data_IF_861272719318
#
_entry.id   IF_861272719318
#
_cell.length_a   1.000
_cell.length_b   1.000
_cell.length_c   1.000
_cell.angle_alpha   90.00
_cell.angle_beta   90.00
_cell.angle_gamma   90.00
#
_symmetry.space_group_name_H-M   'P 1'
#
loop_
_entity.id
_entity.type
_entity.pdbx_description
1 polymer ?
#
# COMPACT_ATOMS: atom_id res chain seq x y z
N UNK A 1 41.06 4.76 0.00
CA UNK A 1 39.92 4.69 1.63
C UNK A 1 38.82 5.51 1.24
N UNK A 2 39.02 6.87 0.54
CA UNK A 2 37.53 7.75 0.67
C UNK A 2 36.60 7.25 -0.37
N UNK A 3 36.92 6.58 -1.26
CA UNK A 3 35.78 6.35 -2.21
C UNK A 3 35.22 4.41 -1.60
N UNK A 4 35.95 4.32 -0.83
CA UNK A 4 35.38 2.73 -0.41
C UNK A 4 34.18 3.22 0.52
N UNK A 5 34.54 4.06 1.31
CA UNK A 5 33.32 5.01 2.58
C UNK A 5 32.53 5.18 1.35
N UNK A 6 32.20 5.82 0.71
CA UNK A 6 31.35 6.51 -0.08
C UNK A 6 30.87 5.48 -0.57
N UNK A 7 31.58 4.58 -1.43
CA UNK A 7 30.54 3.20 -1.64
C UNK A 7 29.62 2.52 -0.66
N UNK A 8 30.12 2.24 0.86
CA UNK A 8 29.48 1.66 1.62
C UNK A 8 27.97 2.36 2.04
N UNK A 9 28.03 4.05 1.94
CA UNK A 9 27.04 4.28 2.24
C UNK A 9 26.35 4.24 1.35
N UNK A 10 26.16 4.01 0.19
CA UNK A 10 25.24 3.96 -1.00
C UNK A 10 24.55 2.52 -0.48
N UNK A 11 24.65 1.40 -0.68
CA UNK A 11 24.58 0.28 -0.45
C UNK A 11 23.15 0.32 0.94
N UNK A 12 23.38 0.86 2.25
CA UNK A 12 22.72 0.95 3.03
C UNK A 12 21.17 1.37 3.11
N UNK A 13 21.16 1.97 1.98
CA UNK A 13 19.23 2.45 1.16
C UNK A 13 19.04 1.19 0.81
N UNK A 14 19.42 0.19 0.66
CA UNK A 14 18.56 -0.99 -0.32
C UNK A 14 17.92 -2.06 0.44
N UNK A 15 16.66 -1.92 0.39
CA UNK A 15 15.45 -2.62 0.66
C UNK A 15 14.64 -2.80 2.37
N UNK A 16 14.50 -1.90 2.87
CA UNK A 16 13.85 -2.37 4.09
C UNK A 16 12.37 -2.47 4.04
N UNK A 17 12.18 -3.45 3.34
CA UNK A 17 11.31 -4.20 2.84
C UNK A 17 10.48 -4.92 4.36
N UNK A 18 9.37 -4.55 4.32
CA UNK A 18 8.28 -5.18 5.64
C UNK A 18 7.07 -5.05 5.60
N UNK A 19 5.80 -6.07 6.59
CA UNK A 19 4.83 -5.80 6.34
C UNK A 19 4.76 -4.76 7.53
N UNK A 20 5.14 -3.97 8.00
CA UNK A 20 5.06 -2.62 8.47
C UNK A 20 4.67 -1.44 7.60
N UNK A 21 4.06 -1.32 6.76
CA UNK A 21 3.88 0.01 5.94
C UNK A 21 4.54 1.65 6.29
N UNK A 22 4.62 1.68 7.32
CA UNK A 22 5.61 2.79 7.98
C UNK A 22 6.70 3.08 7.79
N UNK A 23 7.66 1.52 7.54
CA UNK A 23 8.83 1.96 7.05
C UNK A 23 9.40 2.04 5.16
N UNK A 24 7.70 1.99 4.22
CA UNK A 24 8.05 2.51 3.27
C UNK A 24 7.44 4.01 2.69
N UNK A 25 6.30 4.25 3.91
CA UNK A 25 5.76 5.21 4.36
C UNK A 25 5.97 6.28 5.46
N UNK A 26 7.63 6.62 5.66
CA UNK A 26 7.48 7.49 6.83
C UNK A 26 6.47 8.20 7.68
N UNK A 27 6.13 9.29 5.94
CA UNK A 27 5.05 10.59 6.44
C UNK A 27 3.76 9.80 7.09
N UNK A 28 3.47 8.44 6.70
CA UNK A 28 2.02 8.27 7.44
C UNK A 28 2.45 8.23 8.97
N UNK A 29 3.71 8.19 9.70
CA UNK A 29 3.59 7.99 10.90
C UNK A 29 2.99 9.22 11.60
N UNK A 30 3.17 10.78 10.99
CA UNK A 30 2.21 11.55 11.44
C UNK A 30 0.72 11.60 11.46
N UNK A 31 0.13 10.44 10.46
CA UNK A 31 -1.30 10.46 10.27
C UNK A 31 -1.86 9.34 11.03
N UNK A 32 -0.78 8.33 11.46
CA UNK A 32 -1.30 7.34 12.13
C UNK A 32 -2.24 6.72 13.15
N UNK A 33 -2.35 7.74 13.77
CA UNK A 33 -3.59 8.10 14.59
C UNK A 33 -4.97 8.06 14.05
N UNK A 34 -4.83 9.31 13.40
CA UNK A 34 -6.04 9.54 12.42
C UNK A 34 -7.06 8.45 12.50
N UNK A 35 -8.28 8.18 12.14
CA UNK A 35 -9.64 7.98 12.26
C UNK A 35 -9.44 6.79 10.93
N UNK A 36 -8.65 7.43 9.81
CA UNK A 36 -8.73 6.76 8.29
C UNK A 36 -7.52 5.41 8.56
N UNK A 37 -6.46 6.05 9.22
CA UNK A 37 -5.24 5.14 8.86
C UNK A 37 -4.80 4.32 10.36
N UNK A 38 -5.50 4.60 11.52
CA UNK A 38 -5.52 4.05 12.66
C UNK A 38 -5.09 2.14 12.75
N UNK A 39 -6.20 1.78 11.37
CA UNK A 39 -6.59 0.26 11.01
C UNK A 39 -5.12 -0.27 10.68
N UNK A 40 -3.98 0.65 9.98
CA UNK A 40 -2.70 0.21 9.85
C UNK A 40 -2.01 -0.52 11.46
N UNK A 41 -2.08 -0.28 12.16
CA UNK A 41 -1.77 -0.56 13.42
C UNK A 41 -2.12 -2.21 13.52
N UNK A 42 -3.44 -2.55 13.44
CA UNK A 42 -3.89 -3.80 13.43
C UNK A 42 -3.04 -4.84 12.05
N UNK A 43 -3.02 -3.99 11.36
CA UNK A 43 -2.26 -5.03 9.76
C UNK A 43 -0.93 -5.57 10.29
N UNK A 44 -0.02 -4.67 11.02
CA UNK A 44 0.93 -4.65 11.40
C UNK A 44 1.34 -5.94 12.15
N UNK A 45 0.84 -6.31 13.42
CA UNK A 45 0.02 -7.17 14.13
C UNK A 45 0.46 -8.72 13.71
N UNK A 46 0.15 -8.92 12.47
CA UNK A 46 0.05 -9.96 11.45
C UNK A 46 1.24 -9.59 10.46
N UNK A 47 0.91 -8.42 9.88
CA UNK A 47 2.52 -8.36 8.92
C UNK A 47 3.14 -7.67 9.37
N UNK A 48 4.32 -8.28 10.72
CA UNK A 48 5.38 -7.58 11.45
C UNK A 48 6.45 -8.07 10.81
N UNK A 49 6.45 -9.78 10.29
CA UNK A 49 7.82 -9.79 9.34
C UNK A 49 7.44 -9.40 7.69
N UNK A 50 9.29 -9.53 6.79
CA UNK A 50 9.30 -9.58 5.91
C UNK A 50 8.75 -10.92 5.66
N UNK A 51 7.43 -11.14 4.40
CA UNK A 51 7.85 -12.61 3.82
C UNK A 51 8.93 -12.08 2.81
N UNK A 52 9.48 -13.66 2.73
CA UNK A 52 10.62 -13.81 1.86
C UNK A 52 10.33 -13.53 0.15
N UNK A 53 9.01 -13.31 -0.34
CA UNK A 53 8.30 -13.12 -1.36
C UNK A 53 7.92 -11.75 -1.58
N UNK A 54 8.43 -11.01 -0.64
CA UNK A 54 8.34 -9.48 -0.93
C UNK A 54 9.64 -8.70 -1.28
N UNK A 55 9.72 -8.27 -2.80
CA UNK A 55 11.17 -7.98 -3.08
C UNK A 55 11.25 -6.47 -2.80
N UNK A 56 10.30 -5.80 -2.61
CA UNK A 56 10.13 -4.02 -2.55
C UNK A 56 9.37 -3.45 -1.76
N UNK A 57 9.77 -2.20 -0.86
CA UNK A 57 9.21 -1.42 -0.23
C UNK A 57 8.20 -0.40 -1.31
N UNK A 58 7.47 -0.75 -1.06
CA UNK A 58 6.14 0.16 -1.98
C UNK A 58 5.90 0.16 -3.38
N UNK A 59 6.64 -1.43 -3.98
CA UNK A 59 5.65 -2.57 -4.73
C UNK A 59 4.65 -2.62 -4.37
N UNK A 60 3.50 -2.18 -4.74
CA UNK A 60 2.04 -2.73 -4.05
C UNK A 60 2.56 -3.43 -3.27
N UNK A 61 1.38 -3.62 -2.58
CA UNK A 61 1.35 -4.81 -1.87
C UNK A 61 0.30 -6.01 -2.28
N UNK A 62 -0.51 -5.02 -3.75
CA UNK A 62 -1.45 -5.69 -4.44
C UNK A 62 -0.79 -6.14 -6.05
N UNK A 63 0.96 -5.99 -6.12
CA UNK A 63 1.69 -6.25 -7.27
C UNK A 63 1.62 -7.53 -6.92
N UNK A 64 1.74 -8.22 -5.94
CA UNK A 64 1.67 -9.76 -5.56
C UNK A 64 0.41 -10.47 -5.29
N UNK A 65 -0.30 -9.88 -5.07
CA UNK A 65 -1.49 -10.07 -4.44
C UNK A 65 -2.87 -8.74 -4.99
N UNK A 66 -3.83 -9.27 -5.86
CA UNK A 66 -4.62 -8.16 -6.35
C UNK A 66 -5.42 -7.97 -4.93
N UNK A 67 -5.87 -6.45 -4.80
CA UNK A 67 -6.43 -6.11 -3.92
C UNK A 67 -7.66 -6.27 -3.34
N UNK A 68 -8.63 -6.32 -4.16
CA UNK A 68 -9.78 -7.03 -4.46
C UNK A 68 -9.75 -9.04 -4.06
N UNK A 69 -8.74 -9.60 -4.13
CA UNK A 69 -8.86 -11.00 -3.76
C UNK A 69 -8.45 -10.70 -2.33
N UNK A 70 -8.23 -10.00 -2.07
CA UNK A 70 -7.85 -9.83 -0.35
C UNK A 70 -9.05 -9.26 0.36
N UNK A 71 -9.64 -8.40 -0.53
CA UNK A 71 -11.41 -7.83 0.32
C UNK A 71 -12.17 -9.29 0.30
N UNK A 72 -12.22 -10.42 -0.74
CA UNK A 72 -12.69 -11.49 -0.98
C UNK A 72 -12.20 -12.64 -0.39
N UNK A 73 -11.09 -12.70 0.31
CA UNK A 73 -11.09 -13.81 1.03
C UNK A 73 -11.85 -13.88 2.79
N UNK A 74 -11.79 -14.86 3.44
CA UNK A 74 -12.65 -15.19 4.66
C UNK A 74 -12.00 -14.50 6.08
N UNK A 75 -10.88 -13.64 5.45
CA UNK A 75 -10.16 -13.04 6.60
C UNK A 75 -10.66 -11.85 6.83
N UNK A 76 -11.75 -11.82 7.76
CA UNK A 76 -12.28 -10.33 8.27
C UNK A 76 -11.47 -9.43 8.28
N UNK A 77 -10.39 -9.37 9.00
CA UNK A 77 -9.13 -8.36 8.67
C UNK A 77 -8.83 -7.78 7.26
N UNK A 78 -9.14 -8.40 6.31
CA UNK A 78 -9.02 -8.27 4.90
C UNK A 78 -9.58 -7.50 4.26
N UNK A 79 -11.12 -7.97 4.70
CA UNK A 79 -11.88 -7.11 4.02
C UNK A 79 -12.08 -5.73 4.41
N UNK A 80 -11.32 -5.35 5.55
CA UNK A 80 -11.42 -3.92 5.50
C UNK A 80 -10.09 -2.87 4.72
N UNK A 81 -9.66 -3.78 3.79
CA UNK A 81 -9.12 -2.68 2.27
C UNK A 81 -10.01 -2.25 2.08
N UNK A 82 -11.06 -2.76 1.70
CA UNK A 82 -12.30 -1.91 1.10
C UNK A 82 -12.53 -0.56 1.64
N UNK A 83 -12.18 -0.64 2.67
CA UNK A 83 -11.97 1.50 3.44
C UNK A 83 -10.84 2.22 2.66
N UNK A 84 -9.99 1.33 2.54
CA UNK A 84 -9.10 1.95 1.86
C UNK A 84 -9.25 2.89 0.39
N UNK A 85 -9.95 1.93 -0.24
CA UNK A 85 -10.51 2.41 -1.76
C UNK A 85 -10.84 3.47 -1.51
N UNK A 86 -11.69 3.70 -0.67
CA UNK A 86 -12.69 4.87 -0.50
C UNK A 86 -11.54 6.57 -0.66
N UNK A 87 -9.82 6.14 -0.41
CA UNK A 87 -9.19 7.18 -0.80
C UNK A 87 -8.11 6.37 -1.84
N UNK A 88 -7.66 5.61 -1.72
CA UNK A 88 -6.47 4.72 -2.67
C UNK A 88 -6.86 4.04 -3.77
N UNK A 89 -7.28 4.34 -4.75
CA UNK A 89 -7.95 3.80 -6.03
C UNK A 89 -6.77 3.11 -6.73
N UNK A 90 -7.24 1.51 -6.79
CA UNK A 90 -5.98 0.82 -7.32
C UNK A 90 -6.44 1.03 -9.05
N UNK A 91 -5.30 0.57 -9.85
CA UNK A 91 -5.12 0.79 -11.43
C UNK A 91 -6.26 -0.16 -11.86
N UNK A 92 -6.69 -1.00 -11.13
CA UNK A 92 -7.91 -1.93 -11.35
C UNK A 92 -9.43 -1.71 -11.28
N UNK A 93 -9.18 -0.78 -10.18
CA UNK A 93 -10.94 0.04 -9.85
C UNK A 93 -10.79 1.09 -10.91
N UNK A 94 -9.66 1.28 -11.44
CA UNK A 94 -10.09 2.27 -12.46
C UNK A 94 -10.64 2.02 -13.47
N UNK A 95 -9.65 1.07 -13.85
CA UNK A 95 -10.37 -0.03 -15.27
C UNK A 95 -11.46 -0.29 -15.33
N UNK A 96 -11.80 -0.74 -13.81
CA UNK A 96 -13.41 -1.57 -14.17
C UNK A 96 -14.70 -0.71 -13.73
N UNK A 97 -14.56 0.25 -13.84
CA UNK A 97 -15.47 1.32 -13.82
C UNK A 97 -16.03 1.25 -15.62
N UNK A 98 -17.22 1.05 -15.34
CA UNK A 98 -18.21 0.43 -16.35
C UNK A 98 -18.15 1.72 -17.62
N UNK A 99 -17.60 1.38 -18.67
CA UNK A 99 -17.75 2.29 -19.79
C UNK A 99 -18.69 3.11 -20.36
N UNK A 100 -19.47 3.80 -19.53
CA UNK A 100 -20.30 4.75 -19.87
C UNK A 100 -20.26 5.67 -20.61
N UNK A 101 -20.61 5.76 -21.92
CA UNK A 101 -20.16 7.04 -22.63
C UNK A 101 -19.98 7.92 -22.64
N UNK A 102 -21.10 8.52 -21.25
CA UNK A 102 -21.53 9.94 -20.88
C UNK A 102 -20.55 10.13 -19.62
N UNK A 103 -19.56 9.37 -18.48
CA UNK A 103 -18.85 9.79 -17.61
C UNK A 103 -17.67 10.03 -17.82
N UNK A 104 -17.22 11.34 -18.15
CA UNK A 104 -15.67 11.70 -18.10
C UNK A 104 -14.81 11.51 -16.88
N UNK A 105 -13.74 11.27 -16.52
CA UNK A 105 -12.89 11.43 -15.83
C UNK A 105 -13.01 12.52 -14.37
N UNK A 106 -13.63 13.39 -14.71
CA UNK A 106 -13.74 14.59 -13.66
C UNK A 106 -15.11 14.00 -12.91
N UNK A 107 -15.96 13.13 -13.70
CA UNK A 107 -17.52 13.52 -12.89
C UNK A 107 -16.92 11.52 -11.61
N UNK A 108 -16.21 11.02 -12.36
CA UNK A 108 -15.80 9.85 -11.68
C UNK A 108 -15.01 10.57 -10.16
N UNK A 109 -14.09 11.93 -10.54
CA UNK A 109 -13.31 11.66 -9.44
C UNK A 109 -14.37 13.12 -8.48
N UNK A 110 -15.61 13.55 -8.54
CA UNK A 110 -16.12 14.08 -8.07
C UNK A 110 -17.31 13.78 -7.08
N UNK A 111 -17.91 12.43 -7.63
CA UNK A 111 -18.98 11.82 -7.16
C UNK A 111 -17.96 11.37 -5.75
N UNK A 112 -16.80 11.71 -5.21
CA UNK A 112 -16.38 11.00 -3.73
C UNK A 112 -16.42 12.58 -2.82
#
# INVERSE_FOLDING_TARGET
MRYILVNLLFFTILFACSGDCMKCHPGLKKSINNKEHIILKQCITCHDKLSNQMSQCGGDCFSCHSQNKLINSDYKAHKQLASCKKCHISKEDFLSFPNNRDSNLIDLLKNK
#
